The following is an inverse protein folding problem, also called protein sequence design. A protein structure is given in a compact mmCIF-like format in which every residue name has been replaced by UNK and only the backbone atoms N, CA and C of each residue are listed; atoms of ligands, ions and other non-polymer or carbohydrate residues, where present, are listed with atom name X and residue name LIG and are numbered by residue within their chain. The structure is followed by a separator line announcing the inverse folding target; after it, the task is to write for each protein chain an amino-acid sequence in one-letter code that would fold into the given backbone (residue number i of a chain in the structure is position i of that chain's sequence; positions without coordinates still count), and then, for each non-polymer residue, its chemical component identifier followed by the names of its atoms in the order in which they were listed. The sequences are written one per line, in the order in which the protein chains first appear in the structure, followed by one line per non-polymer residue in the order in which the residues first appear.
data_IF_796146024531
#
_entry.id   IF_796146024531
#
_cell.length_a   1.000
_cell.length_b   1.000
_cell.length_c   1.000
_cell.angle_alpha   90.00
_cell.angle_beta   90.00
_cell.angle_gamma   90.00
#
_symmetry.space_group_name_H-M   'P 1'
#
loop_
_entity.id
_entity.type
_entity.pdbx_description
1 polymer ?
#
# COMPACT_ATOMS: atom_id res chain seq x y z
N UNK A 1 8.83 -14.32 -34.45
CA UNK A 1 9.97 -14.75 -32.85
C UNK A 1 10.83 -14.42 -32.94
N UNK A 2 11.57 -13.82 -31.56
CA UNK A 2 12.49 -13.32 -31.34
C UNK A 2 13.08 -13.76 -29.98
N UNK A 3 13.89 -14.97 -30.04
CA UNK A 3 14.55 -15.44 -28.96
C UNK A 3 15.82 -16.09 -28.92
N UNK A 4 16.59 -16.41 -28.63
CA UNK A 4 17.47 -15.45 -28.34
C UNK A 4 19.01 -15.14 -28.79
N UNK A 5 19.10 -14.23 -28.60
CA UNK A 5 20.72 -13.54 -28.85
C UNK A 5 21.95 -14.39 -27.67
N UNK A 6 22.80 -15.01 -28.06
CA UNK A 6 23.59 -15.80 -27.12
C UNK A 6 23.94 -15.31 -26.51
N UNK A 7 23.79 -13.72 -25.86
CA UNK A 7 24.01 -13.46 -24.05
C UNK A 7 22.58 -13.52 -23.86
N UNK A 8 21.67 -13.23 -24.11
CA UNK A 8 20.05 -14.09 -23.55
C UNK A 8 20.35 -15.28 -22.60
N UNK A 9 20.49 -16.32 -23.37
CA UNK A 9 20.92 -17.52 -23.12
C UNK A 9 22.04 -17.56 -22.10
N UNK A 10 23.21 -16.85 -22.01
CA UNK A 10 23.94 -17.14 -21.33
C UNK A 10 23.48 -16.13 -19.71
N UNK A 11 22.73 -15.44 -20.18
CA UNK A 11 22.23 -14.57 -18.87
C UNK A 11 21.02 -15.41 -17.91
N UNK A 12 20.10 -16.35 -19.07
CA UNK A 12 18.86 -16.90 -18.36
C UNK A 12 19.71 -18.23 -17.57
N UNK A 13 21.08 -18.48 -17.43
CA UNK A 13 22.23 -19.38 -16.87
C UNK A 13 22.16 -19.06 -15.37
N UNK A 14 22.17 -17.67 -15.05
CA UNK A 14 23.32 -16.60 -14.38
C UNK A 14 22.27 -16.20 -13.25
N UNK A 15 21.04 -16.04 -14.01
CA UNK A 15 19.92 -14.67 -13.18
C UNK A 15 18.59 -15.47 -13.22
N UNK A 16 17.74 -15.69 -12.09
CA UNK A 16 16.50 -15.62 -12.16
C UNK A 16 15.81 -13.98 -12.33
N UNK A 17 15.05 -14.37 -13.43
CA UNK A 17 14.48 -12.92 -14.16
C UNK A 17 12.93 -13.15 -14.05
N UNK A 18 12.14 -12.62 -12.86
CA UNK A 18 10.84 -12.38 -12.71
C UNK A 18 10.47 -11.66 -14.07
N UNK A 19 9.57 -12.30 -15.14
CA UNK A 19 9.09 -10.68 -15.82
C UNK A 19 7.28 -11.36 -15.80
N UNK A 20 7.16 -10.22 -14.78
CA UNK A 20 5.59 -10.16 -13.78
C UNK A 20 4.32 -9.79 -15.25
N UNK A 21 3.75 -11.01 -15.31
CA UNK A 21 2.18 -10.30 -15.64
C UNK A 21 1.20 -11.72 -14.73
N UNK A 22 1.41 -12.50 -14.21
CA UNK A 22 0.79 -13.62 -13.71
C UNK A 22 1.19 -14.58 -12.61
N UNK A 23 2.51 -14.33 -12.10
CA UNK A 23 3.06 -15.60 -10.91
C UNK A 23 4.45 -14.46 -10.53
N UNK A 24 3.89 -14.14 -8.93
CA UNK A 24 5.01 -13.21 -7.87
C UNK A 24 6.00 -14.62 -7.57
N UNK A 25 7.25 -13.88 -7.13
CA UNK A 25 8.33 -15.06 -6.49
C UNK A 25 7.70 -14.48 -5.37
N UNK A 26 7.95 -15.90 -4.43
CA UNK A 26 6.98 -15.90 -3.15
C UNK A 26 7.72 -14.59 -1.65
N UNK A 27 6.56 -14.07 -1.59
CA UNK A 27 6.99 -13.03 -0.75
C UNK A 27 7.08 -11.94 -1.77
N UNK A 28 6.98 -11.31 -2.73
CA UNK A 28 7.57 -10.35 -3.58
C UNK A 28 5.69 -9.70 -4.35
N UNK A 29 5.80 -8.58 -3.76
CA UNK A 29 4.38 -7.37 -4.35
C UNK A 29 4.57 -6.89 -5.63
N UNK A 30 3.72 -7.80 -6.46
CA UNK A 30 4.17 -7.37 -8.13
C UNK A 30 2.79 -6.41 -8.27
N UNK A 31 2.47 -5.41 -9.11
CA UNK A 31 1.70 -4.74 -9.78
C UNK A 31 0.56 -5.79 -10.50
N UNK A 32 -0.42 -6.04 -10.42
CA UNK A 32 -1.53 -6.46 -11.17
C UNK A 32 -1.45 -5.74 -12.52
N UNK A 33 -0.92 -6.52 -13.54
CA UNK A 33 -1.70 -6.54 -15.07
C UNK A 33 -1.09 -5.12 -15.76
N UNK A 34 -0.19 -3.72 -15.21
CA UNK A 34 0.44 -2.42 -15.87
C UNK A 34 1.34 -2.45 -16.29
N UNK A 35 2.04 -3.33 -15.43
CA UNK A 35 3.89 -2.62 -15.77
C UNK A 35 4.65 -4.20 -15.55
N UNK A 36 5.34 -4.75 -17.07
CA UNK A 36 6.26 -5.66 -17.01
C UNK A 36 7.55 -5.64 -15.80
N UNK A 37 7.30 -6.10 -14.89
CA UNK A 37 8.98 -5.73 -13.92
C UNK A 37 9.87 -6.67 -13.93
N UNK A 38 10.93 -6.14 -13.93
CA UNK A 38 12.44 -7.08 -13.70
C UNK A 38 13.08 -7.00 -12.54
N UNK A 39 13.06 -8.12 -12.10
CA UNK A 39 13.80 -8.93 -10.59
C UNK A 39 15.02 -9.23 -11.05
N UNK A 40 15.99 -8.92 -9.97
CA UNK A 40 17.32 -9.26 -9.88
C UNK A 40 17.62 -10.01 -8.85
N UNK A 41 17.85 -11.35 -8.86
CA UNK A 41 18.47 -12.36 -7.80
C UNK A 41 19.90 -12.47 -8.08
N UNK A 42 20.73 -12.41 -7.06
CA UNK A 42 22.38 -12.88 -6.81
C UNK A 42 21.85 -15.12 -6.56
N UNK A 43 22.74 -15.38 -6.59
CA UNK A 43 23.29 -17.36 -6.98
C UNK A 43 22.63 -17.49 -5.88
N UNK A 44 22.36 -16.89 -4.55
CA UNK A 44 21.35 -17.19 -3.31
C UNK A 44 19.85 -17.42 -3.44
N UNK A 45 19.75 -16.68 -4.61
CA UNK A 45 18.11 -16.51 -4.72
C UNK A 45 17.85 -15.18 -3.99
N UNK A 46 18.56 -14.16 -3.26
CA UNK A 46 18.45 -12.65 -2.86
C UNK A 46 18.06 -11.80 -3.65
N UNK A 47 16.89 -11.05 -3.06
CA UNK A 47 16.59 -9.58 -4.05
C UNK A 47 17.44 -8.25 -4.41
N UNK A 48 18.10 -8.83 -5.16
CA UNK A 48 19.43 -7.40 -5.81
C UNK A 48 18.26 -6.01 -5.39
N UNK A 49 17.55 -5.88 -6.90
CA UNK A 49 16.90 -5.26 -7.22
C UNK A 49 15.77 -5.47 -8.10
N UNK A 50 14.72 -4.21 -8.24
CA UNK A 50 13.79 -4.47 -9.11
C UNK A 50 13.19 -3.13 -9.23
N UNK A 51 12.88 -3.09 -10.89
CA UNK A 51 12.73 -2.02 -11.76
C UNK A 51 11.46 -2.15 -12.76
N UNK A 52 10.77 -1.16 -13.16
CA UNK A 52 9.98 -1.08 -14.13
C UNK A 52 10.80 -1.60 -16.04
N UNK A 53 10.54 -2.35 -16.24
CA UNK A 53 11.44 -3.04 -17.44
C UNK A 53 11.39 -2.11 -18.43
N UNK A 54 10.27 -1.65 -19.06
CA UNK A 54 9.45 -0.97 -20.20
C UNK A 54 10.56 0.57 -19.98
N UNK A 55 10.63 1.06 -18.67
CA UNK A 55 10.85 2.57 -18.50
C UNK A 55 12.70 2.40 -19.06
N UNK A 56 13.35 1.13 -18.02
CA UNK A 56 14.79 1.22 -18.32
C UNK A 56 15.09 1.02 -19.61
N UNK A 57 14.08 0.31 -20.46
CA UNK A 57 14.87 -0.29 -21.82
C UNK A 57 14.51 0.67 -22.46
N UNK A 58 13.62 1.48 -22.51
CA UNK A 58 13.29 3.10 -23.13
C UNK A 58 14.57 3.81 -22.52
N UNK A 59 14.90 3.86 -21.28
CA UNK A 59 15.83 4.54 -20.75
C UNK A 59 17.25 4.01 -21.90
N UNK A 60 17.91 2.70 -22.19
CA UNK A 60 18.79 2.09 -22.63
C UNK A 60 18.61 2.51 -24.20
N UNK A 61 17.71 2.38 -25.02
CA UNK A 61 17.50 3.17 -26.51
C UNK A 61 17.64 4.22 -26.38
N UNK A 62 17.03 4.75 -25.27
CA UNK A 62 16.98 6.72 -25.93
C UNK A 62 18.39 7.48 -25.49
N UNK A 63 19.33 6.66 -24.74
CA UNK A 63 20.39 7.81 -23.77
C UNK A 63 21.59 7.22 -24.61
N UNK A 64 21.46 5.68 -24.84
CA UNK A 64 22.39 4.99 -25.31
C UNK A 64 22.74 4.48 -26.68
N UNK A 65 21.47 4.35 -27.01
CA UNK A 65 21.05 3.76 -28.64
C UNK A 65 21.48 2.26 -28.43
N UNK A 66 21.16 1.61 -27.12
CA UNK A 66 21.39 0.20 -27.76
C UNK A 66 20.15 -0.58 -28.58
N UNK A 67 19.84 -1.99 -28.40
CA UNK A 67 19.25 -2.73 -29.21
C UNK A 67 18.43 -3.28 -27.93
N UNK A 68 16.99 -3.69 -28.00
CA UNK A 68 16.58 -4.23 -27.16
C UNK A 68 17.06 -5.34 -26.59
N UNK A 69 17.74 -6.18 -26.90
CA UNK A 69 18.76 -7.22 -26.17
C UNK A 69 19.59 -6.85 -25.59
N UNK A 70 20.31 -5.87 -26.13
CA UNK A 70 22.15 -5.24 -25.31
C UNK A 70 21.30 -4.60 -24.43
N UNK A 71 20.01 -3.31 -24.38
CA UNK A 71 19.39 -2.58 -23.07
C UNK A 71 19.12 -4.14 -22.28
N UNK A 72 18.62 -4.91 -22.55
CA UNK A 72 18.18 -6.13 -21.56
C UNK A 72 19.40 -6.96 -20.84
N UNK A 73 20.50 -6.86 -21.59
CA UNK A 73 21.70 -7.31 -20.88
C UNK A 73 21.99 -6.56 -19.55
N UNK A 74 22.36 -5.28 -20.18
CA UNK A 74 22.87 -4.16 -19.53
C UNK A 74 22.15 -3.85 -18.27
N UNK A 75 20.80 -3.97 -18.45
CA UNK A 75 19.83 -3.53 -16.74
C UNK A 75 19.89 -5.11 -16.04
N UNK A 76 20.36 -5.97 -16.42
CA UNK A 76 20.53 -6.99 -15.51
C UNK A 76 21.77 -7.14 -14.81
N UNK A 77 22.61 -7.11 -15.69
CA UNK A 77 24.72 -6.48 -15.26
C UNK A 77 24.58 -5.76 -14.42
N UNK A 78 23.95 -4.46 -14.65
CA UNK A 78 23.70 -3.37 -13.24
C UNK A 78 23.00 -3.57 -12.15
N UNK A 79 21.70 -4.44 -12.30
CA UNK A 79 21.16 -5.03 -11.55
C UNK A 79 22.05 -5.39 -10.47
N UNK A 80 22.85 -6.56 -10.99
CA UNK A 80 23.82 -8.03 -10.11
C UNK A 80 24.67 -7.10 -9.35
N UNK A 81 25.02 -6.08 -9.39
CA UNK A 81 26.23 -5.22 -8.84
C UNK A 81 25.50 -4.12 -7.97
N UNK A 82 23.88 -4.44 -7.54
CA UNK A 82 23.49 -3.64 -6.69
C UNK A 82 23.81 -4.48 -5.04
N UNK A 83 24.49 -3.82 -4.51
CA UNK A 83 24.31 -4.76 -3.25
C UNK A 83 24.26 -3.42 -2.07
N UNK A 84 23.97 -3.96 -1.33
CA UNK A 84 23.45 -5.30 -0.16
C UNK A 84 22.22 -5.85 -0.92
N UNK A 85 21.72 -7.24 -0.85
CA UNK A 85 20.60 -7.65 -1.40
C UNK A 85 19.51 -7.53 -0.18
N UNK A 86 18.32 -7.34 -0.43
CA UNK A 86 17.14 -6.99 0.01
C UNK A 86 16.85 -8.08 1.48
N UNK A 87 17.44 -9.16 1.89
CA UNK A 87 17.50 -10.14 2.24
C UNK A 87 18.56 -10.07 3.62
N UNK A 88 19.60 -9.46 2.59
CA UNK A 88 20.79 -9.00 4.13
C UNK A 88 21.08 -8.12 4.74
N UNK A 89 20.11 -7.01 4.35
CA UNK A 89 19.46 -5.89 5.21
C UNK A 89 18.67 -6.36 6.04
N UNK A 90 17.73 -7.65 5.93
CA UNK A 90 16.58 -8.15 6.51
C UNK A 90 17.43 -8.99 8.05
N UNK A 91 18.59 -9.57 7.53
CA UNK A 91 19.42 -10.14 8.41
C UNK A 91 20.06 -8.95 9.21
N UNK A 92 20.97 -8.06 9.24
CA UNK A 92 21.46 -7.18 9.60
C UNK A 92 20.41 -6.40 11.02
N UNK A 93 19.39 -5.58 10.47
CA UNK A 93 18.06 -5.53 11.15
C UNK A 93 18.49 -6.57 12.15
N UNK A 94 18.02 -7.76 12.19
CA UNK A 94 17.67 -8.62 13.42
C UNK A 94 19.07 -8.13 14.25
N UNK A 95 19.90 -8.80 13.86
CA UNK A 95 21.52 -8.74 13.95
C UNK A 95 21.43 -7.61 14.86
N UNK A 96 21.03 -6.56 14.14
CA UNK A 96 21.16 -4.99 15.11
C UNK A 96 20.17 -4.49 16.26
N UNK A 97 19.63 -5.55 16.61
CA UNK A 97 18.04 -5.82 17.41
C UNK A 97 16.96 -4.64 17.18
N UNK A 98 16.74 -4.51 15.98
CA UNK A 98 16.11 -3.47 14.98
C UNK A 98 16.03 -1.94 15.36
N UNK A 99 17.74 -1.83 15.52
CA UNK A 99 17.89 -0.17 15.59
C UNK A 99 17.23 0.39 14.30
N UNK A 100 17.30 2.07 14.48
CA UNK A 100 16.74 2.71 13.32
C UNK A 100 17.41 3.19 12.45
N UNK A 101 18.82 2.95 12.07
CA UNK A 101 19.83 2.73 11.19
C UNK A 101 19.56 2.01 10.45
N UNK A 102 19.20 0.65 10.88
CA UNK A 102 19.25 -0.48 10.05
C UNK A 102 17.98 -0.75 9.41
N UNK A 103 16.92 -0.26 9.87
CA UNK A 103 15.49 -0.14 9.82
C UNK A 103 15.35 1.09 8.32
N UNK A 104 16.03 2.20 8.34
CA UNK A 104 16.19 3.31 7.31
C UNK A 104 16.78 2.94 6.49
N UNK A 105 18.36 1.87 6.57
CA UNK A 105 18.31 1.25 5.20
C UNK A 105 17.67 -0.05 4.48
N UNK A 106 16.56 -0.41 5.29
CA UNK A 106 15.57 -1.55 4.86
C UNK A 106 14.46 -0.96 3.64
N UNK A 107 14.30 0.58 4.23
CA UNK A 107 13.55 1.53 3.32
C UNK A 107 14.14 2.05 2.91
N UNK A 108 15.20 2.54 2.20
CA UNK A 108 16.23 3.26 1.57
C UNK A 108 16.16 2.25 0.42
N UNK A 109 16.59 0.83 0.24
CA UNK A 109 16.33 -0.48 -0.44
C UNK A 109 15.42 -0.43 -1.07
N UNK A 110 14.25 -0.58 -0.36
CA UNK A 110 13.09 -1.05 -0.92
C UNK A 110 12.50 0.65 -1.78
N UNK A 111 12.90 1.48 -1.30
CA UNK A 111 12.62 2.34 -2.18
C UNK A 111 13.50 2.57 -3.49
N UNK A 112 14.62 2.35 -3.26
CA UNK A 112 15.57 2.02 -4.70
C UNK A 112 14.95 0.87 -5.47
N UNK A 113 14.57 0.20 -5.01
CA UNK A 113 13.63 -1.43 -5.38
C UNK A 113 12.03 -0.68 -6.13
N UNK A 114 11.98 0.85 -6.59
CA UNK A 114 10.38 1.42 -6.91
C UNK A 114 9.18 0.77 -6.05
N UNK A 115 9.49 0.49 -4.60
CA UNK A 115 8.42 -0.26 -3.77
C UNK A 115 8.34 -1.57 -3.91
N UNK A 116 9.03 -2.27 -5.15
CA UNK A 116 8.67 -3.71 -4.74
C UNK A 116 9.18 -3.95 -3.35
N UNK A 117 9.01 -5.29 -2.65
CA UNK A 117 9.23 -5.90 -1.51
C UNK A 117 8.52 -5.00 -0.32
N UNK A 118 7.75 -3.70 -0.30
CA UNK A 118 7.49 -3.11 0.49
C UNK A 118 6.37 -4.28 1.56
N UNK A 119 5.25 -5.24 0.87
CA UNK A 119 4.53 -5.78 1.74
C UNK A 119 5.39 -6.94 2.69
N UNK A 120 6.59 -7.45 1.75
CA UNK A 120 7.14 -8.46 2.59
C UNK A 120 7.84 -7.90 3.78
N UNK A 121 8.30 -6.78 3.85
CA UNK A 121 9.23 -6.15 4.58
C UNK A 121 7.88 -5.40 5.65
N UNK A 122 6.96 -5.24 5.84
CA UNK A 122 5.93 -5.22 6.34
C UNK A 122 5.40 -6.34 7.02
N UNK A 123 5.86 -7.69 6.23
CA UNK A 123 5.43 -8.61 6.80
C UNK A 123 6.56 -9.16 7.75
N UNK A 124 7.54 -9.23 7.34
CA UNK A 124 9.34 -9.69 8.02
C UNK A 124 9.24 -8.63 9.27
N UNK A 125 8.86 -7.40 9.48
CA UNK A 125 9.02 -6.91 10.84
C UNK A 125 7.99 -7.04 11.73
N UNK A 126 6.74 -7.18 11.18
CA UNK A 126 5.85 -7.63 12.51
C UNK A 126 6.13 -9.05 12.81
N UNK A 127 6.82 -9.93 11.79
CA UNK A 127 6.58 -11.31 12.09
C UNK A 127 8.52 -11.22 13.03
N UNK A 128 8.98 -10.67 12.76
CA UNK A 128 10.37 -10.40 13.97
C UNK A 128 10.66 -9.59 14.73
N UNK A 129 9.11 -9.24 14.79
CA UNK A 129 9.47 -7.77 16.10
C UNK A 129 9.66 -8.40 17.59
N UNK A 130 9.41 -9.68 17.77
CA UNK A 130 10.04 -10.23 19.17
C UNK A 130 11.37 -10.45 19.47
N UNK A 131 11.91 -9.93 18.12
CA UNK A 131 13.63 -10.73 18.18
C UNK A 131 14.40 -9.14 18.31
N UNK A 132 13.11 -8.24 18.32
CA UNK A 132 14.15 -6.37 18.64
C UNK A 132 13.93 -6.38 19.81
N UNK A 133 14.68 -4.85 20.09
CA UNK A 133 14.66 -4.29 21.41
C UNK A 133 12.81 -3.64 21.90
N UNK A 134 12.87 -3.43 20.82
CA UNK A 134 11.07 -2.69 20.90
C UNK A 134 10.25 -3.60 19.99
N UNK A 135 9.56 -4.45 20.13
CA UNK A 135 8.37 -5.21 19.43
C UNK A 135 7.41 -4.02 18.86
N UNK A 136 7.05 -3.51 19.94
CA UNK A 136 5.78 -2.18 19.57
C UNK A 136 6.68 -1.37 18.34
N UNK A 137 7.96 -1.11 18.72
CA UNK A 137 8.43 -0.05 17.48
C UNK A 137 8.75 -1.36 15.91
N UNK A 138 8.53 -2.51 16.11
CA UNK A 138 8.89 -2.91 15.34
C UNK A 138 7.40 -3.22 14.27
N UNK A 139 6.31 -3.59 15.02
CA UNK A 139 5.56 -3.69 14.24
C UNK A 139 4.54 -2.46 14.38
N UNK A 140 4.37 -1.30 14.74
CA UNK A 140 3.73 -0.41 13.84
C UNK A 140 4.98 0.60 12.71
N UNK A 141 6.28 0.25 12.66
CA UNK A 141 6.86 0.35 11.22
C UNK A 141 6.86 -0.66 10.36
N UNK A 142 6.00 -1.87 10.62
CA UNK A 142 5.62 -3.01 9.79
C UNK A 142 4.37 -2.26 8.95
N UNK A 143 3.21 -1.81 10.50
CA UNK A 143 2.31 -0.87 9.52
C UNK A 143 2.46 0.22 8.79
N UNK A 144 3.76 0.76 8.84
CA UNK A 144 3.38 1.98 8.14
C UNK A 144 4.33 1.24 6.76
N UNK A 145 4.80 0.45 6.82
CA UNK A 145 5.14 0.05 6.07
C UNK A 145 4.20 -0.35 4.75
N UNK A 146 3.62 -1.32 5.50
CA UNK A 146 2.23 -1.84 4.55
C UNK A 146 1.07 -0.72 3.90
N UNK A 147 1.16 0.46 4.86
CA UNK A 147 0.45 1.48 4.38
C UNK A 147 0.63 2.26 3.17
N UNK A 148 2.20 2.21 3.55
CA UNK A 148 2.82 3.12 2.00
C UNK A 148 2.82 2.01 0.84
N UNK A 149 2.86 0.90 0.95
CA UNK A 149 3.01 -0.16 -0.07
C UNK A 149 1.03 0.18 -0.94
N UNK A 150 0.35 -0.11 0.06
CA UNK A 150 -0.99 0.41 -0.48
C UNK A 150 -1.46 1.35 -0.72
N UNK A 151 -0.59 2.54 -0.41
CA UNK A 151 -1.39 4.13 -1.03
C UNK A 151 -0.41 4.19 -2.87
N UNK A 152 0.28 3.61 -2.63
CA UNK A 152 1.64 3.90 -3.68
C UNK A 152 0.93 2.75 -5.00
N UNK A 153 0.96 1.73 -4.22
CA UNK A 153 0.64 0.32 -5.28
C UNK A 153 -0.96 0.03 -5.63
N UNK A 154 -1.61 -0.43 -6.96
CA UNK A 154 -2.37 -1.03 -7.10
C UNK A 154 -2.88 -1.90 -6.79
N UNK A 155 -3.25 -2.32 -5.23
CA UNK A 155 -3.10 -3.38 -4.72
C UNK A 155 -4.56 -3.76 -4.95
N UNK A 156 -5.21 -5.07 -5.11
CA UNK A 156 -6.48 -5.33 -4.67
C UNK A 156 -6.91 -5.05 -3.27
N UNK A 157 -8.78 -4.68 -3.55
CA UNK A 157 -9.33 -4.66 -2.69
C UNK A 157 -8.99 -5.01 -0.94
N UNK A 158 -8.55 -6.37 -1.07
CA UNK A 158 -8.50 -6.95 0.17
C UNK A 158 -7.31 -6.21 1.09
N UNK A 159 -6.08 -5.68 0.64
CA UNK A 159 -4.93 -5.60 1.31
C UNK A 159 -5.08 -4.03 2.07
N UNK A 160 -6.15 -3.40 1.48
CA UNK A 160 -7.26 -1.96 2.43
C UNK A 160 -7.61 -2.56 3.50
N UNK A 161 -8.37 -3.76 3.85
CA UNK A 161 -9.14 -4.44 4.64
C UNK A 161 -7.60 -5.16 5.35
N UNK A 162 -7.21 -5.40 5.09
CA UNK A 162 -5.52 -6.42 5.73
C UNK A 162 -4.87 -5.38 6.30
N UNK A 163 -4.70 -3.92 5.96
CA UNK A 163 -3.74 -2.91 6.69
C UNK A 163 -4.96 -1.85 7.95
N UNK A 164 -6.88 -2.06 7.56
CA UNK A 164 -6.90 -1.79 8.50
C UNK A 164 -6.90 -2.93 9.61
N UNK A 165 -7.15 -4.27 9.62
CA UNK A 165 -6.48 -4.93 10.62
C UNK A 165 -5.75 -4.95 11.60
N UNK A 166 -4.51 -4.56 10.05
CA UNK A 166 -3.23 -4.53 10.82
C UNK A 166 -3.17 -3.64 12.04
N UNK A 167 -3.88 -2.63 11.31
CA UNK A 167 -3.71 -1.10 12.31
C UNK A 167 -4.89 -1.16 14.00
N UNK A 168 -6.02 -1.67 13.24
CA UNK A 168 -6.73 -2.11 14.39
C UNK A 168 -6.05 -3.11 15.52
N UNK A 169 -5.55 -4.19 15.38
CA UNK A 169 -4.54 -5.17 16.03
C UNK A 169 -3.59 -4.12 16.91
N UNK A 170 -2.65 -3.61 16.24
CA UNK A 170 -1.56 -2.73 16.83
C UNK A 170 -2.03 -2.11 17.85
N UNK A 171 -3.41 -1.27 17.56
CA UNK A 171 -3.80 -0.06 18.31
C UNK A 171 -4.66 -0.58 19.53
N UNK A 172 -5.02 -1.85 19.38
CA UNK A 172 -5.59 -3.00 20.61
C UNK A 172 -4.83 -3.46 21.34
N UNK A 173 -3.12 -3.48 21.15
CA UNK A 173 -2.10 -4.89 21.80
C UNK A 173 -1.47 -3.16 22.51
N UNK A 174 -1.14 -2.03 21.87
CA UNK A 174 -0.19 -1.25 21.95
C UNK A 174 -0.47 -0.02 22.35
N UNK A 175 -2.06 0.16 22.81
CA UNK A 175 -2.62 1.80 22.80
C UNK A 175 -1.91 2.89 23.36
N UNK A 176 -0.86 2.49 24.55
CA UNK A 176 -0.02 4.18 24.93
C UNK A 176 1.02 3.83 24.05
N UNK A 177 1.76 3.14 23.34
CA UNK A 177 3.06 3.50 22.55
C UNK A 177 3.36 4.64 22.04
N UNK A 178 4.48 5.18 21.91
CA UNK A 178 5.05 6.86 22.03
C UNK A 178 4.36 6.71 19.72
N UNK A 179 4.53 5.51 19.75
CA UNK A 179 4.01 5.93 17.82
C UNK A 179 2.68 5.41 17.51
N UNK A 180 1.60 5.33 18.64
CA UNK A 180 0.67 4.50 18.23
C UNK A 180 -0.32 5.82 17.74
N UNK A 181 0.03 6.87 17.41
CA UNK A 181 -0.68 8.46 16.93
C UNK A 181 -0.39 8.37 15.20
N UNK A 182 1.26 7.52 14.90
CA UNK A 182 1.47 7.55 13.69
C UNK A 182 0.48 6.92 13.03
N UNK A 183 0.06 5.66 12.78
CA UNK A 183 -0.75 5.01 12.32
C UNK A 183 -2.07 5.46 12.40
N UNK A 184 -2.60 6.90 13.22
CA UNK A 184 -3.98 7.24 13.01
C UNK A 184 -4.38 7.67 11.47
N UNK A 185 -3.28 8.44 11.07
CA UNK A 185 -3.31 9.06 9.62
C UNK A 185 -3.51 8.10 8.81
N UNK A 186 -2.60 7.27 8.66
CA UNK A 186 -2.98 5.75 7.33
C UNK A 186 -3.66 5.41 7.29
N UNK A 187 -4.88 4.92 8.55
CA UNK A 187 -6.14 4.90 8.39
C UNK A 187 -6.91 5.28 8.28
N UNK A 188 -7.59 6.43 7.75
CA UNK A 188 -8.12 7.65 7.39
C UNK A 188 -8.24 7.84 5.88
N UNK A 189 -6.46 8.03 5.42
CA UNK A 189 -6.09 8.38 4.26
C UNK A 189 -5.92 7.16 3.06
N UNK A 190 -5.62 5.38 4.23
CA UNK A 190 -5.28 4.92 3.06
C UNK A 190 -6.12 3.45 3.39
N UNK A 191 -6.55 2.86 4.50
CA UNK A 191 -7.44 1.80 4.99
C UNK A 191 -8.25 2.54 4.47
N UNK A 192 -9.00 3.30 4.29
CA UNK A 192 -10.27 3.88 4.68
C UNK A 192 -10.78 4.88 3.18
N UNK A 193 -9.44 4.70 2.63
CA UNK A 193 -9.43 5.80 1.19
C UNK A 193 -10.70 5.84 0.39
N UNK A 194 -10.97 4.21 0.20
CA UNK A 194 -12.37 3.47 -0.64
C UNK A 194 -13.52 3.40 0.35
N UNK A 195 -13.77 3.42 1.56
CA UNK A 195 -14.43 3.57 2.60
C UNK A 195 -15.86 4.74 2.08
N UNK A 196 -17.12 4.31 1.66
CA UNK A 196 -18.48 4.85 1.62
C UNK A 196 -18.66 5.78 3.03
N UNK A 197 -19.23 6.85 3.57
CA UNK A 197 -19.23 7.54 4.69
C UNK A 197 -17.78 7.59 5.42
N UNK A 198 -16.58 8.21 5.49
CA UNK A 198 -15.65 8.18 6.22
C UNK A 198 -15.67 8.58 7.83
N UNK A 199 -16.82 10.01 7.81
CA UNK A 199 -17.58 10.75 8.80
C UNK A 199 -17.77 9.20 9.85
N UNK A 200 -18.76 8.93 9.48
CA UNK A 200 -18.94 7.52 10.02
C UNK A 200 -18.73 6.67 10.06
N UNK A 201 -17.83 5.95 9.64
CA UNK A 201 -17.12 4.86 9.50
C UNK A 201 -15.79 5.38 10.59
N UNK A 202 -15.14 6.36 10.84
CA UNK A 202 -14.13 6.91 11.68
C UNK A 202 -14.67 7.83 12.84
N UNK A 203 -16.38 7.83 13.36
CA UNK A 203 -16.45 7.51 14.52
C UNK A 203 -17.10 6.10 14.99
N UNK A 204 -17.50 5.09 13.98
CA UNK A 204 -17.65 3.89 14.84
C UNK A 204 -16.61 3.22 15.34
N UNK A 205 -14.94 3.17 14.50
CA UNK A 205 -13.54 2.95 14.88
C UNK A 205 -13.48 3.86 16.44
N UNK A 206 -13.84 5.46 16.59
CA UNK A 206 -13.56 6.06 17.75
C UNK A 206 -14.69 6.06 18.90
N UNK A 207 -15.89 5.43 18.44
CA UNK A 207 -16.77 4.77 19.51
C UNK A 207 -16.05 3.50 20.25
N UNK A 208 -16.01 2.51 19.23
CA UNK A 208 -15.34 1.56 20.16
C UNK A 208 -13.89 1.43 20.70
N UNK A 209 -13.25 2.31 20.40
CA UNK A 209 -12.02 2.32 21.54
C UNK A 209 -12.38 2.96 22.42
N UNK A 210 -13.32 4.19 22.61
CA UNK A 210 -13.31 5.08 23.65
C UNK A 210 -14.44 4.49 24.66
N UNK A 211 -15.15 3.63 24.15
CA UNK A 211 -15.93 1.80 24.46
C UNK A 211 -14.73 1.24 25.69
N UNK A 212 -13.69 1.10 24.60
CA UNK A 212 -12.56 -0.09 25.72
C UNK A 212 -11.79 0.80 26.18
N UNK A 213 -12.02 1.40 26.62
CA UNK A 213 -10.51 2.90 27.69
C UNK A 213 -11.88 3.52 28.52
N UNK A 214 -10.67 3.50 29.78
CA UNK A 214 -11.70 4.84 30.29
C UNK A 214 -11.53 6.43 30.04
N UNK A 215 -12.25 7.21 30.31
CA UNK A 215 -12.13 8.49 29.45
C UNK A 215 -10.32 9.20 29.84
N UNK A 216 -10.35 9.79 28.80
CA UNK A 216 -8.78 10.72 29.31
C UNK A 216 -7.58 9.22 28.86
N UNK A 217 -7.84 8.11 28.65
CA UNK A 217 -7.05 6.90 28.47
C UNK A 217 -6.77 7.27 27.27
N UNK A 218 -5.67 5.92 26.89
CA UNK A 218 -4.77 6.02 25.85
C UNK A 218 -5.63 5.85 24.32
N UNK A 219 -6.76 5.29 24.42
CA UNK A 219 -7.34 5.18 23.22
C UNK A 219 -7.95 5.60 23.08
N UNK A 220 -8.81 6.58 23.89
CA UNK A 220 -9.76 8.03 23.88
C UNK A 220 -8.93 9.14 23.44
N UNK A 221 -7.60 8.80 23.38
CA UNK A 221 -6.80 9.88 22.78
C UNK A 221 -6.62 9.54 21.44
N UNK A 222 -6.51 8.47 21.06
CA UNK A 222 -6.22 8.12 19.40
C UNK A 222 -7.65 8.20 19.09
N UNK A 223 -8.67 8.11 19.69
CA UNK A 223 -10.60 8.45 18.80
C UNK A 223 -10.27 9.81 18.47
N UNK A 224 -9.70 10.82 19.44
CA UNK A 224 -10.01 11.80 19.64
C UNK A 224 -8.93 12.66 17.96
N UNK A 225 -8.25 12.14 18.11
CA UNK A 225 -6.59 11.93 16.84
C UNK A 225 -7.62 11.69 15.38
N UNK A 226 -8.58 10.34 15.49
CA UNK A 226 -9.38 9.97 14.19
C UNK A 226 -9.94 11.06 13.77
N UNK A 227 -11.33 11.46 14.84
CA UNK A 227 -12.22 12.01 14.48
C UNK A 227 -11.65 13.76 13.92
N UNK A 228 -10.48 14.22 14.94
CA UNK A 228 -10.37 15.45 14.67
C UNK A 228 -9.56 15.48 12.54
N UNK A 229 -8.29 14.58 12.26
CA UNK A 229 -7.38 14.38 11.00
C UNK A 229 -9.20 14.07 10.23
N UNK A 230 -10.31 13.08 9.98
CA UNK A 230 -11.25 12.69 9.76
C UNK A 230 -12.13 14.00 9.25
N UNK A 231 -12.18 15.12 10.13
CA UNK A 231 -13.19 16.28 9.74
C UNK A 231 -12.22 16.74 9.39
N UNK A 232 -10.61 17.31 8.87
CA UNK A 232 -9.73 18.20 8.23
C UNK A 232 -9.93 17.26 6.84
N UNK A 233 -10.00 16.05 6.63
CA UNK A 233 -10.15 15.32 5.41
C UNK A 233 -11.50 15.27 5.02
N UNK A 234 -12.41 15.65 5.25
CA UNK A 234 -14.02 16.00 4.73
C UNK A 234 -13.75 17.15 4.28
N UNK A 235 -13.35 18.43 5.25
CA UNK A 235 -13.36 19.55 4.56
C UNK A 235 -12.01 19.55 3.08
N UNK A 236 -11.14 19.39 3.56
CA UNK A 236 -10.62 19.16 2.15
C UNK A 236 -11.16 18.45 1.16
N UNK A 237 -12.09 17.14 1.36
CA UNK A 237 -12.37 16.73 -0.01
C UNK A 237 -13.45 17.30 -0.10
N UNK A 238 -14.67 17.97 0.56
CA UNK A 238 -15.67 18.98 0.27
C UNK A 238 -15.21 20.10 -0.76
N UNK A 239 -14.49 20.80 -0.24
CA UNK A 239 -13.55 21.88 -0.97
C UNK A 239 -13.13 21.68 -2.06
N UNK A 240 -12.32 20.13 -2.34
CA UNK A 240 -12.01 20.19 -3.52
C UNK A 240 -13.11 19.35 -4.69
N UNK A 241 -14.12 18.68 -4.26
CA UNK A 241 -15.43 18.38 -4.79
C UNK A 241 -16.23 19.93 -5.45
N UNK A 242 -16.81 20.69 -4.73
CA UNK A 242 -16.86 21.75 -5.08
C UNK A 242 -16.17 22.63 -6.59
N UNK A 243 -14.89 22.11 -6.04
CA UNK A 243 -14.23 22.89 -7.76
C UNK A 243 -13.74 21.51 -8.77
N UNK A 244 -14.51 20.83 -8.72
CA UNK A 244 -14.19 19.27 -9.67
C UNK A 244 -15.51 19.41 -10.81
N UNK A 245 -15.20 19.48 -12.12
CA UNK A 245 -15.81 19.47 -13.29
C UNK A 245 -16.60 17.98 -13.16
N UNK A 246 -18.20 18.16 -13.29
CA UNK A 246 -18.90 17.02 -13.08
C UNK A 246 -19.11 15.54 -13.72
N UNK A 247 -17.92 15.45 -14.99
CA UNK A 247 -17.30 13.98 -15.07
C UNK A 247 -15.97 13.96 -14.55
N UNK A 248 -15.03 14.97 -13.98
CA UNK A 248 -13.61 14.60 -13.40
C UNK A 248 -13.57 13.56 -12.51
N UNK A 249 -12.48 12.63 -13.00
CA UNK A 249 -12.11 11.60 -12.83
C UNK A 249 -11.56 11.61 -11.24
N UNK A 250 -12.24 10.52 -10.13
CA UNK A 250 -12.02 10.83 -8.84
C UNK A 250 -12.90 11.45 -8.04
N UNK A 251 -14.34 12.31 -8.75
CA UNK A 251 -15.23 13.05 -7.61
C UNK A 251 -15.98 11.80 -7.40
N UNK A 252 -16.67 10.72 -8.14
CA UNK A 252 -17.72 9.48 -7.78
C UNK A 252 -17.29 9.28 -6.48
N UNK A 253 -15.83 9.18 -6.53
CA UNK A 253 -15.23 8.43 -4.88
C UNK A 253 -15.19 9.79 -3.97
N UNK A 254 -14.85 10.68 -4.13
CA UNK A 254 -15.40 12.06 -3.32
C UNK A 254 -16.54 12.24 -2.77
N UNK A 255 -17.97 11.92 -3.53
CA UNK A 255 -18.70 11.80 -2.97
C UNK A 255 -19.10 10.53 -2.20
N UNK A 256 -18.92 9.31 -2.75
CA UNK A 256 -18.82 8.80 -1.86
C UNK A 256 -18.31 8.72 -0.10
N UNK A 257 -16.49 9.07 -0.16
CA UNK A 257 -16.04 9.84 1.14
C UNK A 257 -16.87 10.34 1.96
N UNK A 258 -17.31 11.21 1.25
CA UNK A 258 -18.12 12.32 1.90
C UNK A 258 -19.92 11.82 2.17
N UNK A 259 -19.88 10.53 1.89
CA UNK A 259 -21.60 9.76 2.46
C UNK A 259 -22.46 10.67 2.13
N UNK A 260 -22.37 10.87 0.57
CA UNK A 260 -23.02 11.97 -0.49
C UNK A 260 -23.87 10.84 -1.18
N UNK A 261 -25.42 9.78 -0.41
CA UNK A 261 -25.79 8.67 -0.46
C UNK A 261 -26.31 8.39 -2.41
N UNK A 262 -26.99 9.74 -2.52
CA UNK A 262 -27.81 9.89 -3.89
C UNK A 262 -26.79 10.20 -4.89
N UNK A 263 -26.06 10.88 -4.54
CA UNK A 263 -24.92 10.73 -5.72
C UNK A 263 -24.02 10.52 -5.92
N UNK A 264 -23.72 8.82 -5.37
CA UNK A 264 -22.61 8.45 -5.02
C UNK A 264 -23.49 7.08 -5.85
N UNK A 265 -25.20 6.99 -5.71
CA UNK A 265 -25.38 5.53 -6.23
C UNK A 265 -26.16 6.34 -7.77
N UNK A 266 -26.40 7.81 -8.00
CA UNK A 266 -26.22 8.46 -9.38
C UNK A 266 -24.97 8.16 -9.91
N UNK A 267 -23.67 8.75 -9.29
CA UNK A 267 -22.43 8.08 -10.47
C UNK A 267 -22.30 7.06 -10.29
N UNK A 268 -22.67 6.00 -9.48
CA UNK A 268 -22.41 4.24 -10.06
C UNK A 268 -23.34 3.88 -11.33
N UNK A 269 -24.33 4.47 -11.91
CA UNK A 269 -25.67 3.85 -12.61
C UNK A 269 -24.50 4.36 -13.50
N UNK A 270 -24.22 6.11 -13.34
CA UNK A 270 -23.76 6.57 -14.91
C UNK A 270 -21.89 6.21 -15.15
N UNK A 271 -21.63 5.20 -14.00
CA UNK A 271 -20.14 4.90 -14.72
C UNK A 271 -20.19 3.40 -14.75
N UNK A 272 -19.00 2.86 -15.82
CA UNK A 272 -18.27 1.41 -15.70
C UNK A 272 -17.70 1.02 -14.65
N UNK A 273 -17.91 -0.07 -14.01
CA UNK A 273 -16.77 -0.41 -12.68
C UNK A 273 -16.24 -1.38 -13.63
N UNK A 274 -14.87 -0.76 -13.85
CA UNK A 274 -13.41 -1.72 -14.13
C UNK A 274 -13.29 -2.57 -12.95
N UNK A 275 -12.48 -3.53 -13.45
CA UNK A 275 -12.29 -5.02 -12.06
C UNK A 275 -11.63 -4.49 -10.50
N UNK A 276 -10.76 -3.90 -11.01
CA UNK A 276 -10.69 -4.04 -9.27
C UNK A 276 -11.19 -2.64 -8.38
N UNK A 277 -12.25 -2.33 -9.05
CA UNK A 277 -13.41 -0.93 -8.46
C UNK A 277 -14.46 -1.84 -8.25
N UNK A 278 -14.89 -3.22 -9.14
CA UNK A 278 -16.15 -3.67 -9.13
C UNK A 278 -16.42 -4.16 -7.35
N UNK A 279 -15.40 -5.14 -6.33
CA UNK A 279 -16.10 -4.84 -4.95
C UNK A 279 -16.08 -3.52 -4.18
N UNK A 280 -15.27 -2.78 -4.54
CA UNK A 280 -15.07 -1.08 -3.87
C UNK A 280 -17.01 -0.50 -4.01
N UNK A 281 -17.07 -0.74 -5.60
CA UNK A 281 -18.07 -0.05 -5.79
C UNK A 281 -19.91 -0.80 -5.97
N UNK A 282 -19.73 -1.99 -5.40
CA UNK A 282 -20.63 -2.95 -4.75
C UNK A 282 -20.87 -2.41 -3.33
N UNK A 283 -20.06 -2.64 -2.15
CA UNK A 283 -20.08 -1.75 -1.03
C UNK A 283 -20.34 -0.45 -1.17
N UNK A 284 -19.87 0.19 -1.58
CA UNK A 284 -20.49 1.99 -1.96
C UNK A 284 -21.75 1.21 -2.43
N UNK A 285 -22.43 1.03 -3.32
CA UNK A 285 -23.93 0.65 -3.67
C UNK A 285 -24.46 0.29 -2.20
N UNK A 286 -24.17 -0.61 -1.54
CA UNK A 286 -25.11 -1.53 -0.41
C UNK A 286 -25.47 -0.30 0.70
N UNK A 287 -23.95 0.28 1.25
CA UNK A 287 -23.37 1.10 1.97
C UNK A 287 -24.27 2.94 1.82
N UNK A 288 -24.74 3.26 0.89
CA UNK A 288 -25.20 4.38 0.08
C UNK A 288 -26.87 4.16 0.39
N UNK A 289 -27.03 3.16 -0.23
CA UNK A 289 -28.83 2.12 -0.34
C UNK A 289 -29.36 2.51 1.68
N UNK A 290 -28.39 1.76 2.30
CA UNK A 290 -28.91 1.53 3.56
C UNK A 290 -29.04 3.26 4.23
N UNK A 291 -27.99 3.99 3.62
CA UNK A 291 -28.04 5.21 4.47
C UNK A 291 -29.36 6.21 3.90
N UNK A 292 -29.41 5.88 2.78
CA UNK A 292 -31.12 6.52 2.46
C UNK A 292 -32.28 6.05 3.20
N UNK A 293 -31.72 4.62 3.47
CA UNK A 293 -33.30 3.73 4.26
C UNK A 293 -33.52 4.66 5.23
N UNK A 294 -31.91 4.67 6.45
CA UNK A 294 -32.17 5.33 7.15
C UNK A 294 -32.81 6.54 8.05
N UNK A 295 -32.86 7.25 6.79
CA UNK A 295 -32.84 8.79 6.28
C UNK A 295 -34.50 9.07 6.02
N UNK A 296 -35.20 7.98 5.85
CA UNK A 296 -36.76 8.12 4.83
C UNK A 296 -37.39 7.89 6.61
N UNK A 297 -38.53 9.20 6.56
CA UNK A 297 -39.09 9.50 8.16
C UNK A 297 -40.21 8.69 8.25
N UNK A 298 -40.16 7.24 6.96
CA UNK A 298 -41.04 6.47 7.26
C UNK A 298 -40.64 5.12 8.32
N UNK A 299 -39.35 5.28 8.60
CA UNK A 299 -38.82 4.03 9.25
C UNK A 299 -38.48 4.47 10.69
N UNK A 300 -38.65 5.84 11.15
CA UNK A 300 -38.01 6.54 12.72
C UNK A 300 -39.69 6.40 12.66
#
# INVERSE_FOLDING_TARGET
MLLPSKELRELSKRVDICLSGKTTPKGCDIRFRQFYWLMVFDDQGELLTACRLADRLTEQEKKFGRTLPEGLVAVVDSGLKVAPSLEELERRYIKAKGSTETFEALREKVKAMEGVGQMRLADFLVKTAAETSDPGLARVRGVLVEAAACDRQVINHGAYARLRKSIEGFIKVHPSHPSAGDVIRPLADVGLKYSFDLAATCKAYASAWSEASPPGGALHKLSQQLLDHCSEELARADKKLSRMKPDAYGRLRLQARLGRAQETLDGLKASKSYGVFRPIHAEWRRDAAAKLSEQDPRNQ
#
